data_IF_123866507879
#
_entry.id   IF_123866507879
#
_cell.length_a   1.000
_cell.length_b   1.000
_cell.length_c   1.000
_cell.angle_alpha   90.00
_cell.angle_beta   90.00
_cell.angle_gamma   90.00
#
_symmetry.space_group_name_H-M   'P 1'
#
loop_
_entity.id
_entity.type
_entity.pdbx_description
1 polymer ?
#
# COMPACT_ATOMS: atom_id res chain seq x y z
N UNK A 1 0.15 32.14 18.19
CA UNK A 1 -0.77 31.23 17.58
C UNK A 1 0.26 30.09 16.55
N UNK A 2 0.87 29.18 17.47
CA UNK A 2 2.19 28.84 16.83
C UNK A 2 1.48 26.95 16.44
N UNK A 3 1.74 26.98 14.87
CA UNK A 3 1.76 26.06 14.51
C UNK A 3 2.52 24.54 14.30
N UNK A 4 1.78 23.69 15.72
CA UNK A 4 2.72 22.83 15.67
C UNK A 4 3.78 22.39 14.66
N UNK A 5 5.07 22.27 14.72
CA UNK A 5 5.92 21.40 13.42
C UNK A 5 6.38 19.83 14.26
N UNK A 6 5.65 18.77 13.66
CA UNK A 6 5.77 17.56 13.75
C UNK A 6 6.89 17.11 13.70
N UNK A 7 8.43 16.98 13.92
CA UNK A 7 8.92 16.83 13.71
C UNK A 7 8.59 15.05 13.27
N UNK A 8 9.60 14.63 11.52
CA UNK A 8 9.16 13.34 11.29
C UNK A 8 10.76 12.89 11.54
N UNK A 9 11.05 11.30 11.65
CA UNK A 9 12.39 10.82 11.16
C UNK A 9 12.00 10.87 9.58
N UNK A 10 13.18 10.60 9.58
CA UNK A 10 13.43 10.35 8.32
C UNK A 10 14.79 8.51 7.98
N UNK A 11 13.18 7.95 6.89
CA UNK A 11 14.31 6.69 7.21
C UNK A 11 15.20 6.56 5.49
N UNK A 12 16.65 6.69 5.91
CA UNK A 12 17.47 6.82 4.60
C UNK A 12 17.58 5.53 3.99
N UNK A 13 17.91 5.24 3.09
CA UNK A 13 18.49 4.18 2.63
C UNK A 13 19.58 4.07 2.26
N UNK A 14 20.82 2.52 2.72
CA UNK A 14 22.03 3.46 2.67
C UNK A 14 22.94 2.99 1.60
N UNK A 15 22.38 2.99 -0.03
CA UNK A 15 22.66 2.91 -0.70
C UNK A 15 22.23 3.19 -2.31
N UNK A 16 21.75 4.37 -1.88
CA UNK A 16 21.58 5.54 -3.12
C UNK A 16 22.74 6.34 -3.40
N UNK A 17 22.58 5.96 -4.98
CA UNK A 17 24.29 6.25 -5.73
C UNK A 17 23.94 7.55 -6.28
N UNK A 18 24.74 8.64 -6.27
CA UNK A 18 24.16 10.21 -6.16
C UNK A 18 24.11 10.37 -7.62
N UNK A 19 23.81 9.33 -8.50
CA UNK A 19 23.14 9.95 -10.08
C UNK A 19 21.31 9.49 -9.35
N UNK A 20 21.03 9.54 -8.41
CA UNK A 20 19.45 9.47 -8.83
C UNK A 20 19.00 10.60 -7.95
N UNK A 21 19.61 11.43 -7.29
CA UNK A 21 19.21 12.36 -6.62
C UNK A 21 18.72 13.89 -7.86
N UNK A 22 18.85 13.63 -9.42
CA UNK A 22 18.89 14.82 -10.18
C UNK A 22 17.31 14.18 -11.71
N UNK A 23 16.69 13.11 -11.18
CA UNK A 23 15.69 13.07 -11.98
C UNK A 23 14.11 13.25 -11.46
N UNK A 24 14.51 13.63 -9.86
CA UNK A 24 13.16 14.14 -9.71
C UNK A 24 12.53 15.46 -10.17
N UNK A 25 13.01 16.55 -10.90
CA UNK A 25 12.49 17.15 -11.35
C UNK A 25 11.47 17.33 -12.51
N UNK A 26 11.04 16.49 -13.34
CA UNK A 26 9.75 16.25 -13.99
C UNK A 26 8.95 15.59 -14.00
N UNK A 27 7.57 15.75 -14.36
CA UNK A 27 6.16 15.29 -14.05
C UNK A 27 5.85 15.65 -12.85
N UNK A 28 5.22 16.72 -12.56
CA UNK A 28 3.91 16.93 -11.77
C UNK A 28 2.80 16.91 -12.54
N UNK A 29 2.02 15.74 -13.26
CA UNK A 29 0.61 15.92 -13.11
C UNK A 29 0.02 14.65 -12.84
N UNK A 30 -1.10 14.20 -13.32
CA UNK A 30 -2.25 13.21 -13.04
C UNK A 30 -2.21 12.33 -11.61
N UNK A 31 -2.88 13.14 -10.43
CA UNK A 31 -3.50 11.86 -9.46
C UNK A 31 -4.84 12.19 -9.10
N UNK A 32 -5.44 10.81 -9.63
CA UNK A 32 -6.84 10.83 -8.80
C UNK A 32 -6.31 9.42 -7.95
N UNK A 33 -7.32 9.30 -7.02
CA UNK A 33 -7.09 9.28 -5.63
C UNK A 33 -7.52 7.26 -5.87
N UNK A 34 -7.01 6.56 -5.01
CA UNK A 34 -7.62 5.82 -4.11
C UNK A 34 -7.24 4.32 -5.26
N UNK A 35 -6.36 3.53 -4.82
CA UNK A 35 -6.37 2.08 -5.38
C UNK A 35 -5.38 1.54 -4.00
N UNK A 36 -6.57 0.28 -3.29
CA UNK A 36 -6.09 -0.40 -2.07
C UNK A 36 -4.84 -0.83 -2.78
N UNK A 37 -3.57 -0.68 -2.21
CA UNK A 37 -2.42 -1.87 -2.63
C UNK A 37 -2.26 -2.36 -1.53
N UNK A 38 -2.68 -3.39 -1.41
CA UNK A 38 -2.20 -5.26 -1.18
C UNK A 38 -0.99 -5.52 -1.92
N UNK A 39 0.58 -5.22 -2.14
CA UNK A 39 1.21 -5.81 -2.57
C UNK A 39 0.99 -7.28 -2.00
N UNK A 40 0.24 -7.91 -2.27
CA UNK A 40 0.21 -9.44 -2.11
C UNK A 40 1.33 -10.37 -3.49
N UNK A 41 2.27 -10.76 -2.64
CA UNK A 41 3.42 -11.49 -3.42
C UNK A 41 2.63 -12.59 -3.71
N UNK A 42 2.41 -12.99 -5.25
CA UNK A 42 2.25 -14.23 -5.25
C UNK A 42 2.99 -15.41 -4.88
N UNK A 43 2.39 -16.80 -4.04
CA UNK A 43 2.74 -17.71 -3.18
C UNK A 43 2.17 -18.35 -5.01
N UNK A 44 2.87 -19.36 -5.72
CA UNK A 44 2.43 -20.57 -6.47
C UNK A 44 1.86 -21.86 -5.52
N UNK A 45 0.53 -21.56 -5.74
CA UNK A 45 -0.54 -22.72 -4.90
C UNK A 45 -1.12 -23.78 -6.24
N UNK A 46 -0.32 -24.81 -6.38
CA UNK A 46 -1.06 -25.85 -7.05
C UNK A 46 -0.89 -26.75 -5.41
N UNK A 47 -2.31 -27.49 -5.64
CA UNK A 47 -3.29 -28.19 -5.17
C UNK A 47 -4.44 -27.45 -4.09
N UNK A 48 -5.74 -27.71 -4.48
CA UNK A 48 -6.80 -27.63 -4.08
C UNK A 48 -7.96 -27.97 -3.99
N UNK A 49 -8.86 -28.76 -3.95
CA UNK A 49 -9.82 -29.66 -4.60
C UNK A 49 -10.75 -29.09 -5.49
N UNK A 50 -10.95 -29.42 -6.46
CA UNK A 50 -12.18 -29.13 -7.59
C UNK A 50 -13.10 -29.90 -7.12
N UNK A 51 -14.81 -28.83 -7.27
CA UNK A 51 -15.81 -29.01 -7.01
C UNK A 51 -16.46 -28.62 -8.70
N UNK A 52 -17.33 -29.53 -9.52
CA UNK A 52 -17.32 -28.91 -10.90
C UNK A 52 -18.26 -27.89 -10.79
N UNK A 53 -18.22 -27.21 -11.81
CA UNK A 53 -19.20 -26.09 -12.28
C UNK A 53 -19.94 -26.58 -13.26
N UNK A 54 -21.32 -26.10 -13.70
CA UNK A 54 -22.36 -26.81 -14.89
C UNK A 54 -22.30 -26.28 -16.21
N UNK A 55 -21.87 -26.99 -17.11
CA UNK A 55 -21.70 -27.38 -18.36
C UNK A 55 -22.86 -26.22 -18.97
N UNK A 56 -22.31 -24.69 -19.05
CA UNK A 56 -22.95 -23.94 -20.36
C UNK A 56 -23.00 -24.17 -21.40
N UNK A 57 -23.66 -24.85 -22.55
CA UNK A 57 -23.72 -24.49 -23.90
C UNK A 57 -22.59 -23.35 -24.19
N UNK A 58 -22.10 -23.28 -25.49
CA UNK A 58 -22.15 -22.30 -25.75
C UNK A 58 -23.02 -21.58 -26.76
N UNK A 59 -23.99 -20.32 -27.05
CA UNK A 59 -24.44 -19.70 -27.69
C UNK A 59 -23.49 -19.11 -28.62
N UNK A 60 -24.20 -19.23 -30.13
CA UNK A 60 -23.64 -18.54 -31.05
C UNK A 60 -23.55 -16.99 -31.05
N UNK A 61 -22.47 -16.17 -31.53
CA UNK A 61 -22.55 -14.55 -31.25
C UNK A 61 -23.22 -14.26 -32.52
N UNK A 62 -24.30 -12.95 -31.81
CA UNK A 62 -24.70 -12.14 -33.04
C UNK A 62 -23.73 -11.60 -33.72
N UNK A 63 -24.29 -11.39 -34.81
CA UNK A 63 -23.31 -10.57 -35.85
C UNK A 63 -23.75 -9.25 -35.80
N UNK A 64 -22.59 -8.44 -36.09
CA UNK A 64 -22.81 -6.95 -35.92
C UNK A 64 -22.00 -6.17 -34.66
N UNK A 65 -21.55 -6.33 -33.89
CA UNK A 65 -20.63 -5.57 -32.21
C UNK A 65 -19.73 -5.47 -33.08
N UNK A 66 -19.25 -4.17 -33.85
CA UNK A 66 -18.39 -3.37 -34.37
C UNK A 66 -18.00 -2.60 -33.24
N UNK A 67 -16.99 -2.00 -32.68
CA UNK A 67 -16.69 -1.08 -32.03
C UNK A 67 -17.29 -0.47 -30.40
N UNK A 68 -17.70 -1.01 -29.85
CA UNK A 68 -18.48 0.04 -28.67
C UNK A 68 -17.24 0.80 -28.06
N UNK A 69 -16.93 2.12 -27.76
CA UNK A 69 -15.68 2.44 -26.99
C UNK A 69 -16.07 2.20 -25.82
N UNK A 70 -15.24 1.86 -25.07
CA UNK A 70 -15.13 1.71 -23.64
C UNK A 70 -15.49 2.86 -22.81
N UNK A 71 -16.08 3.75 -22.50
CA UNK A 71 -16.42 4.43 -21.56
C UNK A 71 -15.84 4.03 -20.26
N UNK A 72 -14.93 5.28 -19.26
CA UNK A 72 -14.07 4.96 -18.07
C UNK A 72 -15.64 3.84 -17.49
N UNK A 73 -15.14 2.93 -17.33
CA UNK A 73 -15.32 1.96 -16.56
C UNK A 73 -16.04 1.80 -15.30
N UNK A 74 -17.19 2.67 -14.32
CA UNK A 74 -17.32 2.63 -12.96
C UNK A 74 -17.01 1.77 -12.11
N UNK A 75 -16.46 1.70 -11.73
CA UNK A 75 -16.28 0.79 -10.07
C UNK A 75 -17.50 0.04 -9.70
N UNK A 76 -17.24 -1.31 -10.08
CA UNK A 76 -18.45 -1.86 -9.38
C UNK A 76 -18.62 -1.61 -7.58
N UNK A 77 -19.45 -1.04 -7.36
CA UNK A 77 -20.05 -0.85 -5.85
C UNK A 77 -20.63 -2.32 -5.24
N UNK A 78 -19.68 -2.48 -4.03
CA UNK A 78 -20.51 -3.86 -3.30
C UNK A 78 -21.79 -3.19 -2.12
N UNK A 79 -22.96 -3.44 -2.30
CA UNK A 79 -23.59 -3.30 -0.95
C UNK A 79 -23.76 -4.41 -0.46
N UNK A 80 -23.86 -3.73 1.25
CA UNK A 80 -24.62 -4.50 2.22
C UNK A 80 -25.12 -4.23 3.34
N UNK A 81 -25.68 -5.35 3.43
CA UNK A 81 -26.90 -4.49 4.66
C UNK A 81 -26.61 -4.38 5.67
N UNK A 82 -27.33 -2.88 6.54
CA UNK A 82 -26.94 -1.92 7.74
C UNK A 82 -26.37 -2.90 8.93
N UNK A 83 -26.90 -3.77 8.85
CA UNK A 83 -26.34 -5.25 10.18
C UNK A 83 -24.96 -5.86 9.67
N UNK A 84 -24.42 -5.77 8.08
CA UNK A 84 -22.77 -5.94 8.24
C UNK A 84 -22.11 -5.05 8.56
N UNK A 85 -22.44 -3.53 8.62
CA UNK A 85 -21.64 -2.56 8.60
C UNK A 85 -21.08 -2.82 10.04
N UNK A 86 -19.54 -2.43 10.99
CA UNK A 86 -19.37 -1.95 12.06
C UNK A 86 -20.26 -1.17 12.46
N UNK A 87 -20.64 -1.22 13.51
CA UNK A 87 -20.87 0.22 14.58
C UNK A 87 -20.29 1.46 14.79
N UNK A 88 -19.13 1.19 14.63
CA UNK A 88 -18.29 2.01 14.57
C UNK A 88 -16.71 1.82 13.46
N UNK A 89 -16.30 2.80 13.12
CA UNK A 89 -15.26 3.21 12.40
C UNK A 89 -13.93 2.51 13.11
N UNK A 90 -13.71 1.60 12.24
CA UNK A 90 -11.99 1.24 13.49
C UNK A 90 -11.28 2.32 13.28
N UNK A 91 -10.39 2.22 14.53
CA UNK A 91 -9.29 2.95 14.98
C UNK A 91 -8.47 3.81 13.05
N UNK A 92 -8.21 2.29 12.66
CA UNK A 92 -7.12 2.44 11.52
C UNK A 92 -7.74 2.00 10.40
N UNK A 93 -7.55 2.45 9.10
CA UNK A 93 -7.49 1.17 7.55
C UNK A 93 -7.16 0.17 8.10
N UNK A 94 -8.10 -1.13 7.06
CA UNK A 94 -7.50 -2.07 7.07
C UNK A 94 -6.27 -2.49 6.54
N UNK A 95 -5.21 -3.62 7.34
CA UNK A 95 -4.23 -3.93 6.57
C UNK A 95 -3.20 -2.26 7.16
N UNK A 96 -3.44 -1.16 7.64
CA UNK A 96 -2.87 -0.05 8.05
C UNK A 96 -1.50 -0.34 9.10
N UNK A 97 -1.73 -1.65 9.89
CA UNK A 97 -0.99 -1.69 11.29
C UNK A 97 -0.06 -2.90 10.64
N UNK A 98 1.55 -3.14 11.03
CA UNK A 98 2.11 -4.05 10.91
C UNK A 98 3.10 -4.21 12.46
N UNK A 99 3.62 -5.34 12.67
CA UNK A 99 4.11 -5.82 13.84
C UNK A 99 5.70 -6.16 13.38
N UNK A 100 6.61 -5.17 14.11
CA UNK A 100 8.18 -5.30 13.60
C UNK A 100 8.55 -6.78 14.52
N UNK A 101 9.91 -6.96 14.47
CA UNK A 101 10.33 -7.79 15.05
C UNK A 101 10.95 -7.59 16.43
N UNK A 102 11.23 -6.39 17.00
CA UNK A 102 11.37 -6.05 17.89
C UNK A 102 9.88 -5.50 19.22
N UNK A 103 9.02 -6.06 18.54
CA UNK A 103 7.48 -5.21 19.54
C UNK A 103 6.58 -4.16 19.19
N UNK A 104 7.33 -3.57 18.42
CA UNK A 104 6.33 -2.48 18.28
C UNK A 104 5.12 -2.63 16.90
N UNK A 105 4.11 -1.68 17.27
CA UNK A 105 3.26 -1.17 16.29
C UNK A 105 3.67 -0.47 15.52
N UNK A 106 3.69 -1.12 13.73
CA UNK A 106 3.72 0.51 13.29
C UNK A 106 2.11 0.80 11.74
N UNK A 107 2.00 1.75 12.18
CA UNK A 107 0.16 2.25 12.27
C UNK A 107 0.95 3.45 10.83
N UNK A 108 -0.06 3.05 9.60
CA UNK A 108 0.06 4.24 8.76
C UNK A 108 -0.54 5.04 8.81
N UNK A 109 -0.60 6.22 9.07
CA UNK A 109 -1.21 7.58 8.82
C UNK A 109 -2.05 7.88 7.87
N UNK A 110 -3.51 8.44 7.93
CA UNK A 110 -3.85 9.04 7.00
C UNK A 110 -3.91 10.26 6.90
N UNK A 111 -3.28 10.86 5.62
CA UNK A 111 -2.62 12.18 5.72
C UNK A 111 -3.46 12.73 5.46
N UNK A 112 -3.77 13.76 6.66
CA UNK A 112 -4.14 15.13 6.15
C UNK A 112 -3.74 16.10 5.64
N UNK A 113 -2.48 16.39 5.63
CA UNK A 113 -2.11 16.87 4.20
C UNK A 113 -0.96 16.12 3.76
N UNK A 114 -0.62 16.83 2.16
CA UNK A 114 0.74 15.63 1.21
C UNK A 114 1.94 15.59 1.88
N UNK A 115 2.59 14.70 2.09
CA UNK A 115 3.69 14.40 2.52
C UNK A 115 4.35 13.90 1.24
N UNK A 116 5.47 13.47 1.31
CA UNK A 116 6.44 13.03 0.12
C UNK A 116 6.58 11.78 -0.10
N UNK A 117 6.32 11.00 0.98
CA UNK A 117 5.51 9.39 0.95
C UNK A 117 5.25 8.68 2.43
N UNK A 118 4.93 7.79 2.45
CA UNK A 118 3.74 7.45 3.70
C UNK A 118 4.50 7.57 5.34
N UNK A 119 3.84 7.95 6.07
CA UNK A 119 4.08 8.21 7.23
C UNK A 119 3.57 7.05 8.16
N UNK A 120 4.28 6.26 9.05
CA UNK A 120 4.19 5.60 10.08
C UNK A 120 4.22 6.01 11.58
N UNK A 121 3.09 6.16 12.13
CA UNK A 121 3.52 6.32 13.66
C UNK A 121 4.39 5.30 14.27
N UNK A 122 4.95 4.72 15.03
CA UNK A 122 5.30 3.33 16.06
C UNK A 122 5.36 3.46 17.19
N UNK A 123 4.60 2.53 17.76
CA UNK A 123 3.98 2.74 19.16
C UNK A 123 4.70 1.63 19.50
N UNK A 124 5.40 1.88 20.61
CA UNK A 124 6.12 0.23 20.97
C UNK A 124 5.10 -0.34 22.35
N UNK A 125 6.11 -1.53 22.75
CA UNK A 125 5.05 -2.27 23.20
C UNK A 125 4.44 -2.22 24.72
N UNK A 126 4.84 -0.56 24.91
CA UNK A 126 3.73 -0.13 26.19
C UNK A 126 2.65 0.63 25.59
N UNK A 127 2.81 0.37 24.67
CA UNK A 127 1.39 1.34 23.61
C UNK A 127 1.79 2.86 23.51
N UNK A 128 2.76 3.10 23.84
CA UNK A 128 3.34 5.02 24.12
C UNK A 128 4.19 5.02 22.03
N UNK A 129 3.81 6.26 21.57
CA UNK A 129 4.67 6.76 20.15
C UNK A 129 5.97 6.67 20.57
N UNK A 130 6.46 5.71 20.20
CA UNK A 130 8.07 6.13 20.35
C UNK A 130 8.85 6.46 19.18
N UNK A 131 7.82 6.69 17.98
CA UNK A 131 8.85 7.61 16.70
C UNK A 131 7.38 8.05 15.47
N UNK A 132 7.87 8.69 14.42
CA UNK A 132 7.03 8.90 13.83
C UNK A 132 7.81 8.73 11.98
N UNK A 133 7.86 7.93 11.74
CA UNK A 133 8.84 7.22 10.18
C UNK A 133 7.83 7.91 8.99
N UNK A 134 8.78 8.91 8.72
CA UNK A 134 8.77 8.53 6.93
C UNK A 134 9.74 8.27 6.01
N UNK A 135 9.06 7.37 5.10
CA UNK A 135 9.34 6.64 4.10
C UNK A 135 9.68 7.38 3.20
N UNK A 136 11.14 7.21 2.04
CA UNK A 136 11.15 7.73 1.53
C UNK A 136 10.28 7.22 -0.11
N UNK A 137 10.17 8.65 -0.91
CA UNK A 137 8.49 8.29 -1.83
C UNK A 137 9.09 6.88 -2.98
N UNK A 138 8.02 6.65 -3.30
CA UNK A 138 7.51 5.29 -4.06
C UNK A 138 8.00 4.04 -3.34
N UNK A 139 8.41 4.28 -1.87
CA UNK A 139 8.57 2.77 -1.39
C UNK A 139 7.15 2.53 -0.65
N UNK A 140 7.13 1.23 -0.23
CA UNK A 140 6.71 0.37 0.73
C UNK A 140 6.89 -0.30 1.62
N UNK A 141 6.95 -0.73 3.25
CA UNK A 141 6.85 -1.95 3.54
C UNK A 141 7.32 -3.06 2.87
N UNK A 142 7.90 -3.77 2.81
CA UNK A 142 8.23 -5.47 2.43
C UNK A 142 8.45 -6.43 3.59
N UNK A 143 8.98 -6.07 4.60
CA UNK A 143 9.15 -6.33 6.12
C UNK A 143 9.97 -6.15 7.08
N UNK A 144 10.32 -6.56 8.09
CA UNK A 144 10.86 -6.14 9.19
C UNK A 144 12.17 -7.25 9.34
N UNK A 145 13.29 -7.02 9.88
CA UNK A 145 14.45 -7.78 10.09
C UNK A 145 14.81 -6.80 11.87
N UNK A 146 15.48 -8.33 13.02
CA UNK A 146 15.56 -7.73 13.98
C UNK A 146 16.47 -6.65 14.38
N UNK A 147 16.57 -5.79 15.44
CA UNK A 147 17.34 -4.39 15.53
C UNK A 147 16.83 -3.72 14.59
N UNK A 148 15.31 -3.06 14.94
CA UNK A 148 15.06 -2.03 13.93
C UNK A 148 15.14 -2.36 12.65
N UNK A 149 15.42 -3.40 11.91
CA UNK A 149 16.13 -3.31 10.25
C UNK A 149 14.72 -3.10 9.77
N UNK A 150 14.06 -2.34 8.76
CA UNK A 150 12.71 -2.02 7.40
C UNK A 150 13.62 -2.71 6.33
N UNK A 151 12.71 -3.49 5.76
CA UNK A 151 12.90 -3.98 4.08
C UNK A 151 11.99 -3.47 3.59
N UNK A 152 12.27 -2.11 2.18
CA UNK A 152 11.48 -1.52 1.20
C UNK A 152 11.30 -2.11 0.35
N UNK A 153 10.18 -2.80 -0.05
CA UNK A 153 10.06 -2.51 -1.88
C UNK A 153 9.78 -1.46 -2.54
N UNK A 154 10.57 -1.07 -3.71
CA UNK A 154 10.50 0.18 -4.52
C UNK A 154 9.95 -0.80 -6.00
N UNK A 155 9.31 -0.58 -6.68
CA UNK A 155 8.30 -0.91 -7.71
C UNK A 155 9.59 -0.26 -9.03
N UNK A 156 10.48 -1.17 -9.65
CA UNK A 156 11.18 -0.30 -10.90
C UNK A 156 10.89 -1.35 -12.26
N UNK A 157 10.20 -0.99 -12.93
CA UNK A 157 9.39 -1.55 -13.87
C UNK A 157 8.57 -2.74 -13.78
N UNK A 158 8.76 -3.64 -14.51
CA UNK A 158 8.65 -4.64 -14.28
C UNK A 158 9.00 -5.56 -12.81
N UNK A 159 10.24 -5.22 -12.33
CA UNK A 159 10.22 -5.62 -10.80
C UNK A 159 10.49 -4.92 -10.02
N UNK A 160 10.60 -5.38 -8.76
CA UNK A 160 10.74 -5.15 -7.51
C UNK A 160 12.19 -5.41 -6.83
N UNK A 161 12.92 -3.89 -6.41
CA UNK A 161 14.05 -3.64 -6.19
C UNK A 161 13.73 -3.26 -3.99
N UNK A 162 14.68 -4.71 -3.85
CA UNK A 162 14.34 -4.62 -2.38
C UNK A 162 15.60 -3.59 -1.61
N UNK A 163 15.29 -2.22 -0.73
CA UNK A 163 16.12 -2.28 0.14
C UNK A 163 16.34 -2.08 1.56
N UNK A 164 17.37 -2.06 2.62
CA UNK A 164 17.34 -2.25 3.72
C UNK A 164 17.77 -1.29 4.16
N UNK A 165 16.92 -0.90 5.01
CA UNK A 165 16.88 0.43 6.15
C UNK A 165 16.61 -0.07 7.53
N UNK A 166 17.92 1.56 8.29
CA UNK A 166 17.44 1.14 9.77
C UNK A 166 16.40 2.29 10.26
N UNK A 167 15.77 2.07 11.62
CA UNK A 167 15.23 2.86 11.79
C UNK A 167 15.61 3.93 13.05
#
# INVERSE_FOLDING_TARGET
>A
MERSRAAFKALAAPDASPAMADSARRVIDASPFAALFEVQIPIPDGMGPSSPAPRQRPAAPPPGAMGRDEGPSLPVLAFVEPAELPDYKPAFAAGAVRADADGNLWVREIPTHPYPGPVYAVIDGAGRLADRVLLPRGTAIAGFGPRGVVYLGMRDGDAVRLMRARR
#
